data_IF_604382524343
#
_entry.id   IF_604382524343
#
_cell.length_a   1.000
_cell.length_b   1.000
_cell.length_c   1.000
_cell.angle_alpha   90.00
_cell.angle_beta   90.00
_cell.angle_gamma   90.00
#
_symmetry.space_group_name_H-M   'P 1'
#
loop_
_entity.id
_entity.type
_entity.pdbx_description
1 polymer ?
#
# COMPACT_ATOMS: atom_id res chain seq x y z
N UNK A 1 12.50 16.94 -4.13
CA UNK A 1 12.36 15.01 -3.53
C UNK A 1 12.00 15.61 -1.94
N UNK A 2 10.46 15.84 -1.91
CA UNK A 2 10.31 16.02 -0.32
C UNK A 2 8.61 15.22 -0.33
N UNK A 3 8.54 15.04 -1.82
CA UNK A 3 7.02 14.46 -1.34
C UNK A 3 6.76 12.75 -0.95
N UNK A 4 8.66 12.11 -0.99
CA UNK A 4 8.79 10.22 -0.98
C UNK A 4 8.71 10.50 0.50
N UNK A 5 9.58 10.98 1.21
CA UNK A 5 9.72 11.22 2.59
C UNK A 5 8.14 11.37 3.39
N UNK A 6 8.13 12.81 2.73
CA UNK A 6 6.80 12.78 3.82
C UNK A 6 5.66 11.61 3.45
N UNK A 7 5.43 10.99 2.17
CA UNK A 7 4.78 9.90 1.62
C UNK A 7 4.79 8.81 2.92
N UNK A 8 6.39 8.39 3.19
CA UNK A 8 6.33 7.07 3.75
C UNK A 8 6.03 7.72 5.42
N UNK A 9 6.53 8.54 6.13
CA UNK A 9 6.01 9.31 6.97
C UNK A 9 4.32 8.92 7.36
N UNK A 10 3.83 9.57 6.64
CA UNK A 10 2.04 8.98 6.21
C UNK A 10 2.27 7.82 6.58
N UNK A 11 2.38 6.52 5.80
CA UNK A 11 2.30 5.10 5.60
C UNK A 11 2.40 4.71 7.28
N UNK A 12 3.86 5.32 7.84
CA UNK A 12 4.11 5.08 8.78
C UNK A 12 3.18 4.89 10.24
N UNK A 13 2.68 6.41 9.73
CA UNK A 13 1.49 6.85 11.20
C UNK A 13 0.70 5.84 10.95
N UNK A 14 -0.24 5.68 9.61
CA UNK A 14 -1.44 5.06 9.24
C UNK A 14 -0.79 3.48 9.79
N UNK A 15 -0.08 2.63 9.68
CA UNK A 15 0.09 1.37 10.30
C UNK A 15 0.63 1.02 11.74
N UNK A 16 0.40 2.64 12.38
CA UNK A 16 0.57 2.84 13.91
C UNK A 16 -1.00 2.85 14.07
N UNK A 17 -1.67 3.83 13.73
CA UNK A 17 -2.74 3.81 14.23
C UNK A 17 -3.50 2.48 13.75
N UNK A 18 -3.25 1.88 12.97
CA UNK A 18 -4.16 0.81 12.53
C UNK A 18 -3.81 -0.65 13.36
N UNK A 19 -1.99 -0.31 14.09
CA UNK A 19 -2.16 -1.68 15.27
C UNK A 19 -2.66 -1.51 16.50
N UNK A 20 -2.70 0.06 16.60
CA UNK A 20 -3.10 0.64 18.03
C UNK A 20 -4.68 0.19 17.78
N UNK A 21 -5.31 0.78 16.87
CA UNK A 21 -7.20 0.35 16.57
C UNK A 21 -7.04 -1.53 16.90
N UNK A 22 -6.20 -1.89 15.84
CA UNK A 22 -7.30 -3.00 15.36
C UNK A 22 -5.97 -4.55 16.10
N UNK A 23 -4.88 -3.82 16.20
CA UNK A 23 -4.07 -5.05 16.35
C UNK A 23 -2.90 -5.53 15.41
N UNK A 24 -1.85 -5.89 15.59
CA UNK A 24 -1.03 -6.71 14.52
C UNK A 24 -1.66 -8.10 14.10
N UNK A 25 -2.35 -8.61 14.06
CA UNK A 25 -2.88 -9.82 13.97
C UNK A 25 -4.32 -9.01 13.27
N UNK A 26 -4.57 -8.66 12.75
CA UNK A 26 -5.34 -7.94 12.49
C UNK A 26 -5.79 -8.02 10.96
N UNK A 27 -6.61 -8.55 10.23
CA UNK A 27 -6.35 -8.12 8.66
C UNK A 27 -6.05 -6.54 7.86
N UNK A 28 -6.96 -5.61 8.82
CA UNK A 28 -6.47 -4.26 8.32
C UNK A 28 -4.97 -3.89 8.44
N UNK A 29 -4.47 -4.54 9.74
CA UNK A 29 -2.89 -4.27 9.91
C UNK A 29 -2.14 -4.78 8.71
N UNK A 30 -2.38 -6.60 8.36
CA UNK A 30 -1.94 -6.80 7.28
C UNK A 30 -1.66 -6.31 6.14
N UNK A 31 -3.01 -5.85 5.87
CA UNK A 31 -3.26 -5.23 4.40
C UNK A 31 -2.25 -3.92 4.26
N UNK A 32 -2.49 -3.12 5.13
CA UNK A 32 -1.71 -2.03 5.11
C UNK A 32 0.04 -2.45 5.15
N UNK A 33 0.38 -2.79 5.99
CA UNK A 33 1.84 -3.53 5.80
C UNK A 33 2.08 -4.72 4.45
N UNK A 34 1.31 -5.09 3.69
CA UNK A 34 1.51 -5.50 2.41
C UNK A 34 1.76 -3.83 1.24
N UNK A 35 0.88 -2.70 1.85
CA UNK A 35 0.96 -1.90 1.07
C UNK A 35 2.27 -1.18 1.09
N UNK A 36 2.66 -1.05 2.23
CA UNK A 36 4.03 -0.22 2.72
C UNK A 36 5.15 -1.38 1.54
N UNK A 37 5.07 -2.69 2.51
CA UNK A 37 6.06 -3.45 1.27
C UNK A 37 6.06 -3.46 -0.32
N UNK A 38 4.94 -3.36 -0.60
CA UNK A 38 5.04 -3.31 -2.04
C UNK A 38 5.24 -1.83 -2.65
N UNK A 39 5.37 -0.93 -1.97
CA UNK A 39 5.72 0.54 -2.03
C UNK A 39 7.25 0.79 -1.92
N UNK A 40 7.85 -0.22 -1.05
CA UNK A 40 9.01 0.00 -0.48
C UNK A 40 10.22 -0.67 -2.03
N UNK A 41 9.15 -1.87 -2.49
CA UNK A 41 9.76 -2.69 -3.19
C UNK A 41 10.03 -2.20 -4.64
N UNK A 42 8.90 -1.12 -4.74
CA UNK A 42 8.78 -0.67 -6.13
C UNK A 42 9.65 0.45 -6.05
N UNK A 43 10.04 1.05 -5.10
CA UNK A 43 10.94 2.41 -4.79
C UNK A 43 12.31 2.06 -5.00
N UNK A 44 12.56 0.54 -4.27
CA UNK A 44 13.71 0.21 -4.59
C UNK A 44 14.38 -0.22 -6.11
N UNK A 45 13.08 -0.68 -6.39
CA UNK A 45 13.31 -1.17 -7.90
C UNK A 45 12.93 -0.46 -8.97
N UNK A 46 12.81 1.18 -8.73
CA UNK A 46 13.02 2.17 -9.54
C UNK A 46 14.69 2.28 -10.06
N UNK A 47 15.00 1.95 -11.59
CA UNK A 47 16.19 2.34 -12.03
C UNK A 47 16.37 3.82 -11.50
N UNK A 48 17.55 4.10 -11.06
CA UNK A 48 17.97 5.47 -11.37
C UNK A 48 18.66 5.64 -12.16
N UNK A 49 17.87 5.80 -13.13
CA UNK A 49 17.98 6.49 -15.04
C UNK A 49 17.58 6.92 -15.58
N UNK A 50 17.87 8.50 -15.57
CA UNK A 50 16.85 9.76 -15.93
C UNK A 50 17.82 9.71 -17.46
N UNK A 51 16.74 8.95 -18.10
CA UNK A 51 17.27 8.61 -19.81
C UNK A 51 15.37 8.00 -20.28
N UNK A 52 14.16 8.71 -20.93
CA UNK A 52 13.62 8.81 -21.19
C UNK A 52 12.87 7.41 -21.78
N UNK A 53 11.83 7.05 -21.42
CA UNK A 53 10.69 6.67 -22.03
C UNK A 53 9.54 6.47 -21.72
N UNK A 54 8.89 7.46 -22.65
CA UNK A 54 7.11 7.56 -22.94
C UNK A 54 7.00 6.23 -23.43
N UNK A 55 6.64 5.62 -23.03
CA UNK A 55 5.24 4.78 -23.22
C UNK A 55 4.04 4.80 -22.38
N UNK A 56 2.93 5.21 -22.91
CA UNK A 56 1.62 5.78 -22.45
C UNK A 56 1.24 3.83 -22.25
N UNK A 57 1.12 3.53 -21.37
CA UNK A 57 0.65 2.04 -20.98
C UNK A 57 -0.39 2.32 -20.17
N UNK A 58 -1.83 2.43 -20.42
CA UNK A 58 -2.79 2.65 -19.56
C UNK A 58 -3.14 1.34 -18.83
N UNK A 59 -2.38 1.28 -17.63
CA UNK A 59 -3.15 0.29 -16.63
C UNK A 59 -4.41 0.79 -16.33
N UNK A 60 -5.92 0.03 -16.06
CA UNK A 60 -6.87 0.82 -15.16
C UNK A 60 -6.23 0.80 -13.84
N UNK A 61 -7.07 1.44 -12.76
CA UNK A 61 -6.94 1.74 -11.78
C UNK A 61 -6.85 0.08 -11.20
N UNK A 62 -6.25 0.24 -9.97
CA UNK A 62 -6.94 -0.79 -9.06
C UNK A 62 -8.30 -0.77 -8.83
N UNK A 63 -9.24 -1.38 -9.66
CA UNK A 63 -10.39 -1.62 -9.29
C UNK A 63 -11.08 -2.47 -7.31
N UNK A 64 -11.56 -1.51 -6.62
CA UNK A 64 -11.76 -2.20 -5.27
C UNK A 64 -12.92 -2.76 -5.05
N UNK A 65 -13.47 -3.08 -6.48
CA UNK A 65 -14.59 -3.49 -6.66
C UNK A 65 -15.15 -4.88 -6.05
N UNK A 66 -13.78 -5.44 -5.43
CA UNK A 66 -14.43 -6.79 -4.98
C UNK A 66 -13.97 -7.13 -3.29
N UNK A 67 -13.84 -6.34 -2.57
CA UNK A 67 -13.98 -6.77 -1.29
C UNK A 67 -15.20 -6.94 -0.75
N UNK A 68 -15.71 -8.23 -0.68
CA UNK A 68 -16.55 -8.98 -0.58
C UNK A 68 -16.93 -9.07 1.06
N UNK A 69 -16.85 -8.45 2.26
CA UNK A 69 -17.10 -8.90 3.80
C UNK A 69 -17.51 -10.06 3.67
N UNK A 70 -17.09 -10.91 4.00
CA UNK A 70 -17.47 -12.40 4.50
C UNK A 70 -18.20 -11.65 5.51
N UNK A 71 -19.71 -12.22 6.04
CA UNK A 71 -20.32 -12.22 7.44
C UNK A 71 -19.72 -13.95 7.87
N UNK A 72 -19.02 -13.43 9.13
CA UNK A 72 -18.92 -14.50 10.06
C UNK A 72 -19.90 -15.86 10.31
N UNK A 73 -19.89 -17.29 9.71
CA UNK A 73 -20.92 -17.94 10.68
C UNK A 73 -21.19 -17.98 12.12
N UNK A 74 -22.54 -17.16 11.89
CA UNK A 74 -23.18 -18.15 13.50
C UNK A 74 -23.32 -19.25 13.65
N UNK A 75 -22.69 -19.95 14.68
CA UNK A 75 -22.82 -21.68 15.19
C UNK A 75 -23.98 -21.73 15.21
#
# INVERSE_FOLDING_TARGET
MADEAEYLVILQTNLRNVENTFGKASSQYLDVLEVIQNYMANVEAAPQNPAEVQTESKMPPPSFANLTFRPKPQS
#
